data_IF_443897802585
#
_entry.id   IF_443897802585
#
_cell.length_a   1.000
_cell.length_b   1.000
_cell.length_c   1.000
_cell.angle_alpha   90.00
_cell.angle_beta   90.00
_cell.angle_gamma   90.00
#
_symmetry.space_group_name_H-M   'P 1'
#
loop_
_entity.id
_entity.type
_entity.pdbx_description
1 polymer ?
#
# COMPACT_ATOMS: atom_id res chain seq x y z
N UNK A 1 -25.76 9.22 -7.05
CA UNK A 1 -24.77 8.60 -6.10
C UNK A 1 -25.49 9.46 -4.93
N UNK A 2 -25.33 8.33 -4.22
CA UNK A 2 -26.05 8.91 -2.68
C UNK A 2 -25.97 9.95 -1.40
N UNK A 3 -26.26 10.90 -0.93
CA UNK A 3 -25.74 11.46 0.47
C UNK A 3 -25.32 10.87 1.18
N UNK A 4 -25.55 9.30 1.34
CA UNK A 4 -25.25 8.65 2.13
C UNK A 4 -23.70 8.60 2.57
N UNK A 5 -22.72 8.66 1.64
CA UNK A 5 -21.32 8.23 1.83
C UNK A 5 -20.64 9.94 2.10
N UNK A 6 -21.41 11.06 1.74
CA UNK A 6 -21.13 12.42 2.21
C UNK A 6 -20.67 12.22 3.85
N UNK A 7 -21.97 11.85 4.71
CA UNK A 7 -22.31 11.60 5.95
C UNK A 7 -21.55 10.94 6.66
N UNK A 8 -21.23 9.65 6.00
CA UNK A 8 -20.17 8.95 6.85
C UNK A 8 -18.69 9.14 6.57
N UNK A 9 -18.18 9.82 5.85
CA UNK A 9 -17.12 11.13 5.65
C UNK A 9 -16.71 11.57 6.19
N UNK A 10 -18.25 12.23 6.75
CA UNK A 10 -17.63 13.57 7.45
C UNK A 10 -17.76 13.04 9.03
N UNK A 11 -18.39 11.60 9.53
CA UNK A 11 -18.12 11.18 10.76
C UNK A 11 -16.76 10.91 10.57
N UNK A 12 -16.46 9.68 9.65
CA UNK A 12 -14.98 9.58 10.09
C UNK A 12 -13.68 10.84 10.06
N UNK A 13 -14.12 11.71 8.95
CA UNK A 13 -13.12 13.00 9.71
C UNK A 13 -13.18 13.61 11.08
N UNK A 14 -14.29 14.16 11.52
CA UNK A 14 -14.47 14.48 12.69
C UNK A 14 -14.09 13.31 13.68
N UNK A 15 -14.27 12.00 13.27
CA UNK A 15 -13.28 11.49 14.31
C UNK A 15 -12.24 11.32 14.65
N UNK A 16 -11.38 11.75 12.96
CA UNK A 16 -9.83 11.44 13.35
C UNK A 16 -9.68 13.29 13.80
N UNK A 17 -10.31 13.96 13.78
CA UNK A 17 -9.99 15.36 14.80
C UNK A 17 -10.26 14.88 15.79
N UNK A 18 -11.25 14.47 16.66
CA UNK A 18 -11.86 14.03 17.98
C UNK A 18 -10.08 13.13 18.39
N UNK A 19 -9.88 12.17 17.51
CA UNK A 19 -8.60 10.97 17.87
C UNK A 19 -7.49 11.97 17.88
N UNK A 20 -7.04 13.18 17.21
CA UNK A 20 -5.89 14.16 16.99
C UNK A 20 -6.05 14.61 18.31
N UNK A 21 -7.31 14.98 18.77
CA UNK A 21 -7.21 16.27 20.19
C UNK A 21 -7.26 15.00 21.52
N UNK A 22 -8.13 13.95 21.46
CA UNK A 22 -7.38 13.00 22.48
C UNK A 22 -5.77 12.70 22.98
N UNK A 23 -4.91 12.68 21.60
CA UNK A 23 -4.13 11.69 21.34
C UNK A 23 -2.93 13.52 22.06
N UNK A 24 -3.36 14.77 21.73
CA UNK A 24 -2.55 15.97 22.53
C UNK A 24 -2.96 16.34 23.75
N UNK A 25 -4.24 15.96 24.06
CA UNK A 25 -4.63 16.05 25.77
C UNK A 25 -3.89 14.64 26.50
N UNK A 26 -3.46 13.35 25.74
CA UNK A 26 -2.99 12.55 26.49
C UNK A 26 -1.28 12.65 26.33
N UNK A 27 -1.09 13.11 25.30
CA UNK A 27 0.75 12.80 25.24
C UNK A 27 1.10 14.37 24.76
N UNK A 28 1.24 15.37 25.88
CA UNK A 28 1.61 16.75 25.13
C UNK A 28 2.80 16.83 25.05
N UNK A 29 3.24 18.06 23.28
CA UNK A 29 4.44 17.86 23.01
C UNK A 29 4.34 16.94 21.70
N UNK A 30 3.15 16.27 21.18
CA UNK A 30 2.85 15.82 20.03
C UNK A 30 2.59 16.27 18.96
N UNK A 31 3.04 16.65 18.01
CA UNK A 31 2.34 17.58 16.78
C UNK A 31 1.33 16.58 15.82
N UNK A 32 0.66 17.21 15.85
CA UNK A 32 -0.04 16.73 14.44
C UNK A 32 0.49 17.38 12.97
N UNK A 33 0.25 16.11 11.76
CA UNK A 33 0.60 16.62 10.34
C UNK A 33 -0.94 16.22 9.30
N UNK A 34 -1.54 15.29 9.24
CA UNK A 34 -2.20 14.61 8.20
C UNK A 34 -2.93 13.51 8.68
N UNK A 35 -4.48 13.71 8.45
CA UNK A 35 -5.29 13.11 9.20
C UNK A 35 -6.69 12.82 8.03
N UNK A 36 -6.37 12.43 6.64
CA UNK A 36 -7.22 12.27 6.04
C UNK A 36 -8.92 10.86 5.85
N UNK A 37 -9.50 10.89 5.69
CA UNK A 37 -10.03 9.82 5.46
C UNK A 37 -10.07 8.66 4.52
N UNK A 38 -10.42 7.53 4.65
CA UNK A 38 -10.31 6.56 3.57
C UNK A 38 -11.31 5.57 3.46
N UNK A 39 -11.60 4.99 2.34
CA UNK A 39 -12.37 3.90 1.92
C UNK A 39 -13.62 3.17 3.82
N UNK A 40 -12.60 2.55 4.18
CA UNK A 40 -13.33 1.97 5.49
C UNK A 40 -13.03 2.54 6.61
N UNK A 41 -12.63 4.10 7.08
CA UNK A 41 -11.97 4.63 8.12
C UNK A 41 -11.13 5.95 8.05
N UNK A 42 -10.25 5.82 8.93
CA UNK A 42 -9.57 7.16 8.88
C UNK A 42 -8.20 6.94 9.53
N UNK A 43 -7.31 7.73 9.02
CA UNK A 43 -5.72 7.62 9.74
C UNK A 43 -5.61 9.03 10.46
N UNK A 44 -4.55 9.27 11.51
CA UNK A 44 -4.21 10.38 11.60
C UNK A 44 -2.33 10.13 11.78
N UNK A 45 -1.29 11.15 11.35
CA UNK A 45 -0.08 11.28 11.56
C UNK A 45 0.68 12.32 12.66
N UNK A 46 1.56 11.46 13.36
CA UNK A 46 1.71 12.34 14.53
C UNK A 46 3.29 12.04 14.50
N UNK A 47 3.93 13.21 15.16
CA UNK A 47 5.35 13.65 15.08
C UNK A 47 5.42 13.21 17.06
N UNK A 48 5.87 12.64 17.32
CA UNK A 48 6.36 11.98 19.01
C UNK A 48 7.73 11.41 18.85
N UNK A 49 8.32 11.45 19.79
CA UNK A 49 9.64 10.82 19.82
C UNK A 49 9.39 9.29 20.55
N UNK A 50 8.34 9.34 21.51
CA UNK A 50 8.24 7.33 21.66
C UNK A 50 6.97 6.92 20.85
N UNK A 51 7.14 5.74 20.61
CA UNK A 51 6.16 5.08 19.79
C UNK A 51 4.78 4.93 20.56
N UNK A 52 3.94 5.16 19.67
CA UNK A 52 2.63 4.58 20.46
C UNK A 52 2.49 2.87 20.20
N UNK A 53 2.24 2.39 21.40
CA UNK A 53 1.86 0.86 21.60
C UNK A 53 -0.05 0.70 21.45
N UNK A 54 -0.05 -0.62 21.40
CA UNK A 54 -1.50 -1.17 21.37
C UNK A 54 -2.43 -0.58 22.91
N UNK A 55 -1.78 -0.89 23.54
CA UNK A 55 -2.19 -0.24 24.80
C UNK A 55 -2.63 1.80 25.27
N UNK A 56 -2.03 2.36 24.27
CA UNK A 56 -1.96 3.42 23.83
C UNK A 56 -3.83 3.62 23.43
N UNK A 57 -3.62 3.00 22.21
CA UNK A 57 -4.89 2.90 21.55
C UNK A 57 -6.40 2.74 21.99
N UNK A 58 -6.21 1.43 23.41
CA UNK A 58 -7.31 1.50 24.21
C UNK A 58 -7.36 3.03 25.11
N UNK A 59 -6.44 3.38 25.95
CA UNK A 59 -6.15 5.05 26.47
C UNK A 59 -6.58 6.04 25.83
N UNK A 60 -6.58 5.86 24.51
CA UNK A 60 -6.81 6.94 23.40
C UNK A 60 -8.04 7.04 23.03
N UNK A 61 -8.82 5.80 22.66
CA UNK A 61 -10.26 5.20 22.42
C UNK A 61 -10.97 6.15 23.80
N UNK A 62 -10.91 5.60 24.64
CA UNK A 62 -11.29 5.84 25.76
C UNK A 62 -11.70 7.10 26.12
N UNK A 63 -10.97 8.12 26.04
CA UNK A 63 -10.19 9.52 25.87
C UNK A 63 -11.09 10.24 24.92
N UNK A 64 -11.65 9.54 23.67
CA UNK A 64 -12.15 9.96 22.58
C UNK A 64 -13.46 10.05 23.26
N UNK A 65 -14.25 8.98 23.88
CA UNK A 65 -15.18 8.80 23.79
C UNK A 65 -15.92 9.61 25.34
N UNK A 66 -14.73 10.41 26.17
CA UNK A 66 -15.29 11.42 26.90
C UNK A 66 -15.29 12.48 26.18
N UNK A 67 -14.71 12.89 25.25
CA UNK A 67 -14.36 14.18 24.14
C UNK A 67 -15.83 13.64 23.91
N UNK A 68 -16.62 12.93 22.95
CA UNK A 68 -17.82 13.12 22.42
C UNK A 68 -18.79 13.12 23.50
N UNK A 69 -18.45 12.66 24.87
CA UNK A 69 -19.44 12.87 25.85
C UNK A 69 -19.74 14.12 26.48
N UNK A 70 -18.73 15.19 26.03
CA UNK A 70 -18.76 16.58 26.31
C UNK A 70 -19.20 17.59 25.20
N UNK A 71 -19.65 16.62 23.94
CA UNK A 71 -20.52 17.66 23.05
C UNK A 71 -20.20 18.78 22.78
N UNK A 72 -18.98 18.72 22.43
CA UNK A 72 -18.25 19.93 22.12
C UNK A 72 -18.64 21.00 20.99
N UNK A 73 -18.60 22.31 20.91
CA UNK A 73 -19.24 22.91 20.01
C UNK A 73 -17.97 23.06 18.47
N UNK A 74 -18.28 22.60 17.57
CA UNK A 74 -17.24 22.85 16.42
C UNK A 74 -17.66 24.60 16.01
N UNK A 75 -16.52 24.95 15.73
CA UNK A 75 -16.88 26.13 14.83
C UNK A 75 -16.00 26.46 14.04
N UNK A 76 -15.51 27.31 12.57
CA UNK A 76 -14.49 27.49 11.98
C UNK A 76 -14.48 29.02 11.70
N UNK A 77 -13.01 29.18 11.45
CA UNK A 77 -12.53 31.17 11.29
C UNK A 77 -11.55 30.49 9.89
N UNK A 78 -12.01 31.85 9.35
CA UNK A 78 -11.15 31.98 8.18
C UNK A 78 -9.95 32.36 8.40
N UNK A 79 -8.38 32.37 8.34
CA UNK A 79 -7.65 33.04 8.44
C UNK A 79 -6.69 33.68 7.71
N UNK A 80 -6.30 34.69 7.50
CA UNK A 80 -5.39 35.24 6.56
C UNK A 80 -3.77 34.42 6.89
N UNK A 81 -3.25 34.14 5.56
CA UNK A 81 -1.95 32.99 5.59
C UNK A 81 -1.36 33.64 6.25
N UNK A 82 -0.39 34.66 6.74
CA UNK A 82 0.25 35.05 7.88
C UNK A 82 -0.17 34.85 9.28
N UNK A 83 -1.41 35.08 9.61
CA UNK A 83 -1.90 35.20 10.80
C UNK A 83 -2.62 33.22 11.01
N UNK A 84 -2.90 32.63 10.13
CA UNK A 84 -2.26 30.99 9.97
C UNK A 84 -1.49 30.42 10.46
N UNK A 85 -0.22 30.95 9.81
CA UNK A 85 1.16 30.41 10.38
C UNK A 85 1.60 30.61 11.61
N UNK A 86 1.39 31.94 11.82
CA UNK A 86 1.54 32.59 13.14
C UNK A 86 1.02 31.80 14.27
N UNK A 87 -0.36 31.31 14.55
CA UNK A 87 -1.05 30.67 15.04
C UNK A 87 -0.47 29.05 15.42
N UNK A 88 -0.22 28.87 14.56
CA UNK A 88 0.37 27.07 14.63
C UNK A 88 1.59 27.46 15.13
N UNK A 89 2.21 28.18 14.27
CA UNK A 89 4.12 28.58 15.28
C UNK A 89 3.87 28.89 16.66
N UNK A 90 2.91 29.93 17.20
CA UNK A 90 2.63 30.26 18.72
C UNK A 90 2.37 28.98 19.29
N UNK A 91 2.04 27.99 18.86
CA UNK A 91 1.23 26.38 19.44
C UNK A 91 2.58 25.56 19.24
N UNK A 92 2.80 25.66 18.60
CA UNK A 92 4.39 24.90 18.41
C UNK A 92 4.22 23.33 17.59
N UNK A 93 3.43 23.34 16.37
CA UNK A 93 3.00 22.58 15.27
C UNK A 93 3.50 22.99 13.95
N UNK A 94 4.95 22.79 14.10
CA UNK A 94 5.58 22.84 12.84
C UNK A 94 5.21 22.36 11.54
N UNK A 95 4.76 20.91 11.40
CA UNK A 95 4.05 20.42 9.93
C UNK A 95 3.07 21.30 9.75
N UNK A 96 1.91 21.93 10.62
CA UNK A 96 0.87 22.29 9.95
C UNK A 96 1.32 23.80 9.03
N UNK A 97 2.47 24.64 10.01
CA UNK A 97 3.21 25.58 9.04
C UNK A 97 3.28 25.61 7.62
N UNK A 98 4.14 23.87 7.91
CA UNK A 98 4.88 23.65 6.00
C UNK A 98 3.65 23.51 5.46
N UNK A 99 2.57 22.66 5.93
CA UNK A 99 1.14 22.33 4.94
C UNK A 99 0.92 23.48 4.63
N UNK A 100 0.58 25.13 5.59
CA UNK A 100 0.17 26.13 4.95
C UNK A 100 0.87 26.59 3.86
N UNK A 101 2.16 26.65 3.82
CA UNK A 101 3.18 27.27 3.02
C UNK A 101 2.83 26.79 1.64
N UNK A 102 2.83 25.37 1.88
CA UNK A 102 2.35 24.68 0.36
C UNK A 102 0.95 24.73 -0.39
N UNK A 103 -0.07 24.97 0.44
CA UNK A 103 -1.39 25.12 0.21
C UNK A 103 -1.46 26.60 -1.18
N UNK A 104 -1.84 26.70 -2.38
CA UNK A 104 -1.52 27.26 -3.33
C UNK A 104 -1.67 28.71 -2.81
N UNK A 105 -1.91 29.59 -3.57
CA UNK A 105 -1.90 31.19 -3.60
C UNK A 105 -3.55 31.35 -3.59
N UNK A 106 -4.30 32.08 -2.54
CA UNK A 106 -5.37 32.34 -2.84
C UNK A 106 -6.71 30.92 -2.57
N UNK A 107 -6.49 29.94 -1.90
CA UNK A 107 -7.07 29.10 -1.18
C UNK A 107 -7.55 29.79 0.16
N UNK A 108 -8.57 29.39 0.57
CA UNK A 108 -8.85 29.89 2.20
C UNK A 108 -8.70 28.72 3.29
N UNK A 109 -8.13 29.52 4.21
CA UNK A 109 -7.53 28.70 5.13
C UNK A 109 -8.37 28.70 6.56
N UNK A 110 -8.98 27.46 6.30
CA UNK A 110 -10.01 27.27 7.42
C UNK A 110 -9.68 26.68 8.62
N UNK A 111 -9.71 27.51 10.12
CA UNK A 111 -9.27 26.41 11.21
C UNK A 111 -10.40 26.19 11.40
N UNK A 112 -10.63 24.97 12.02
CA UNK A 112 -11.51 24.13 12.75
C UNK A 112 -11.36 24.21 14.32
N UNK A 113 -12.68 24.53 15.00
CA UNK A 113 -12.44 24.64 16.91
C UNK A 113 -13.56 23.39 16.87
N UNK A 114 -13.03 22.51 17.94
CA UNK A 114 -13.68 21.74 18.58
C UNK A 114 -13.45 22.37 19.87
N UNK A 115 -14.42 22.96 21.04
CA UNK A 115 -14.16 23.46 22.11
C UNK A 115 -13.04 24.71 21.84
N UNK A 116 -12.20 24.57 22.55
CA UNK A 116 -10.51 24.89 22.46
C UNK A 116 -9.41 24.44 22.24
N UNK A 117 -9.66 22.70 21.61
CA UNK A 117 -8.50 22.48 20.44
C UNK A 117 -9.29 23.11 18.85
N UNK A 118 -7.96 23.25 18.42
CA UNK A 118 -8.55 23.68 16.78
C UNK A 118 -7.20 23.13 15.91
N UNK A 119 -7.20 23.09 14.33
CA UNK A 119 -6.38 22.29 13.62
C UNK A 119 -7.30 22.84 11.99
N UNK A 120 -6.05 22.87 11.28
CA UNK A 120 -6.38 23.35 9.78
C UNK A 120 -7.05 22.38 9.11
N UNK A 121 -8.18 22.54 8.64
CA UNK A 121 -8.83 21.62 7.30
C UNK A 121 -9.42 22.23 6.45
N UNK A 122 -9.84 21.32 5.43
CA UNK A 122 -10.98 22.04 4.11
C UNK A 122 -12.38 21.91 4.89
N UNK A 123 -12.66 20.75 5.75
CA UNK A 123 -14.27 20.40 5.80
C UNK A 123 -14.86 20.11 4.88
N UNK A 124 -16.18 19.50 4.82
CA UNK A 124 -16.62 19.95 6.07
C UNK A 124 -17.02 19.35 7.30
N UNK A 125 -17.16 19.83 8.45
CA UNK A 125 -17.32 18.78 9.74
C UNK A 125 -18.58 19.01 9.97
N UNK A 126 -19.27 18.27 11.06
CA UNK A 126 -20.27 18.25 12.15
C UNK A 126 -20.72 19.62 13.16
N UNK A 127 -22.10 19.57 13.70
CA UNK A 127 -22.02 20.81 14.41
C UNK A 127 -21.48 21.00 15.78
N UNK A 128 -21.21 19.58 16.21
CA UNK A 128 -20.83 19.80 17.60
C UNK A 128 -19.49 17.79 18.06
N UNK A 129 -19.02 17.72 18.20
CA UNK A 129 -18.48 16.12 18.62
C UNK A 129 -19.65 15.36 19.15
N UNK A 130 -19.71 15.63 19.97
CA UNK A 130 -21.11 14.75 20.36
C UNK A 130 -22.36 13.78 18.88
N UNK A 131 -22.66 14.60 17.81
CA UNK A 131 -22.92 14.04 16.41
C UNK A 131 -22.30 13.18 15.83
N UNK A 132 -21.32 12.74 16.45
CA UNK A 132 -20.18 11.61 15.93
C UNK A 132 -20.82 10.41 16.25
N UNK A 133 -21.62 10.14 17.38
CA UNK A 133 -21.33 9.02 18.26
C UNK A 133 -20.19 8.12 18.66
N UNK A 134 -20.79 6.83 18.77
CA UNK A 134 -19.79 6.33 19.89
C UNK A 134 -19.13 4.95 18.91
N UNK A 135 -19.56 4.90 17.93
CA UNK A 135 -19.54 3.56 16.84
C UNK A 135 -17.93 3.71 15.79
N UNK A 136 -16.89 4.10 16.93
CA UNK A 136 -15.80 4.03 16.23
C UNK A 136 -15.04 3.06 17.50
N UNK A 137 -13.73 2.71 16.15
CA UNK A 137 -12.73 1.92 16.86
C UNK A 137 -11.39 2.41 16.13
N UNK A 138 -10.37 2.16 17.17
CA UNK A 138 -8.71 2.35 16.92
C UNK A 138 -8.57 0.94 16.29
N UNK A 139 -7.78 0.92 15.07
CA UNK A 139 -7.54 -0.66 14.51
C UNK A 139 -5.61 -1.04 14.91
N UNK A 140 -4.58 0.10 14.08
CA UNK A 140 -3.94 -0.04 14.47
C UNK A 140 -2.56 1.12 14.59
N UNK A 141 -1.85 0.75 15.06
CA UNK A 141 -0.41 1.96 14.81
C UNK A 141 0.49 1.29 13.37
N UNK A 142 1.41 2.36 12.97
CA UNK A 142 2.30 1.35 11.36
C UNK A 142 3.09 3.29 11.30
N UNK A 143 4.10 2.72 11.20
CA UNK A 143 4.85 4.52 10.44
C UNK A 143 4.54 4.56 9.42
N UNK A 144 4.84 6.22 9.10
CA UNK A 144 4.95 6.57 8.05
C UNK A 144 5.89 7.78 7.58
N UNK A 145 6.32 8.10 6.48
CA UNK A 145 7.18 9.15 6.40
C UNK A 145 6.79 10.22 6.00
N UNK A 146 7.12 11.14 6.36
CA UNK A 146 6.75 12.68 6.14
C UNK A 146 6.72 13.11 4.52
N UNK A 147 5.67 13.58 3.65
CA UNK A 147 5.22 13.53 2.38
C UNK A 147 5.88 12.19 1.66
N UNK A 148 5.62 10.66 2.34
CA UNK A 148 5.97 9.64 1.77
C UNK A 148 7.30 9.30 1.32
N UNK A 149 8.22 9.95 1.24
CA UNK A 149 9.33 9.74 1.74
C UNK A 149 10.54 9.37 2.83
N UNK A 150 11.46 8.69 2.44
CA UNK A 150 12.13 7.59 3.13
C UNK A 150 12.98 8.47 3.83
N UNK A 151 13.87 9.38 3.40
CA UNK A 151 14.47 10.24 3.64
C UNK A 151 14.04 11.53 4.94
N UNK A 152 12.72 11.40 4.97
CA UNK A 152 12.06 12.46 5.55
C UNK A 152 11.89 11.64 6.94
N UNK A 153 11.99 12.43 8.34
CA UNK A 153 11.22 12.27 10.01
C UNK A 153 10.42 11.10 9.66
N UNK A 154 10.40 9.96 9.87
CA UNK A 154 9.48 8.60 10.46
C UNK A 154 8.51 9.71 11.78
N UNK A 155 6.77 9.38 10.83
CA UNK A 155 6.07 9.84 11.60
C UNK A 155 5.06 8.50 12.65
N UNK A 156 4.47 8.69 13.11
CA UNK A 156 4.14 7.44 13.86
C UNK A 156 1.71 7.68 13.39
N UNK A 157 1.37 6.72 12.38
CA UNK A 157 0.46 6.70 12.01
C UNK A 157 -0.57 6.06 13.28
N UNK A 158 -2.13 6.23 13.45
CA UNK A 158 -2.77 5.65 14.20
C UNK A 158 -3.84 5.37 13.37
N UNK A 159 -4.20 4.44 12.82
CA UNK A 159 -5.57 3.96 11.79
C UNK A 159 -6.65 4.21 12.69
N UNK A 160 -8.16 4.20 12.31
CA UNK A 160 -9.61 4.14 13.16
C UNK A 160 -9.99 3.29 12.13
N UNK A 161 -11.80 3.50 12.46
CA UNK A 161 -12.72 3.41 11.63
C UNK A 161 -14.11 4.28 12.50
N UNK A 162 -14.82 4.79 11.93
CA UNK A 162 -16.08 5.01 12.58
C UNK A 162 -17.51 4.73 11.11
N UNK A 163 -18.22 4.83 12.18
CA UNK A 163 -19.42 4.49 11.52
C UNK A 163 -21.09 4.86 12.06
N UNK A 164 -22.01 5.26 11.49
CA UNK A 164 -23.34 5.97 11.98
C UNK A 164 -23.64 4.91 13.11
N UNK A 165 -23.82 3.63 13.29
CA UNK A 165 -24.31 2.75 14.19
C UNK A 165 -23.58 2.21 14.84
N UNK A 166 -23.62 1.41 15.71
CA UNK A 166 -22.72 0.39 16.50
C UNK A 166 -22.67 -0.94 15.64
N UNK A 167 -24.14 -1.06 15.43
CA UNK A 167 -24.05 -2.64 14.40
C UNK A 167 -23.91 -2.71 13.36
N UNK A 168 -23.23 -1.59 12.24
CA UNK A 168 -22.27 -1.43 11.61
C UNK A 168 -21.28 -1.22 11.74
N UNK A 169 -20.48 -1.06 13.16
CA UNK A 169 -19.41 -0.93 13.32
C UNK A 169 -18.98 -2.36 13.54
N UNK A 170 -19.89 -3.07 14.31
CA UNK A 170 -19.64 -4.39 14.72
C UNK A 170 -19.62 -5.53 13.58
N UNK A 171 -20.71 -5.07 12.40
CA UNK A 171 -20.39 -6.06 11.60
C UNK A 171 -19.28 -5.84 10.57
N UNK A 172 -18.24 -4.78 10.55
CA UNK A 172 -17.54 -4.07 9.54
C UNK A 172 -16.23 -5.16 10.76
N UNK A 173 -16.20 -4.94 12.22
CA UNK A 173 -15.61 -5.64 12.62
C UNK A 173 -14.91 -6.86 12.80
N UNK A 174 -16.56 -7.43 12.38
CA UNK A 174 -16.62 -8.84 12.40
C UNK A 174 -15.80 -9.54 10.99
N UNK A 175 -16.01 -8.53 9.61
CA UNK A 175 -15.86 -8.82 8.54
C UNK A 175 -13.58 -8.86 8.74
N UNK A 176 -13.66 -7.89 9.34
CA UNK A 176 -12.17 -7.86 9.60
C UNK A 176 -11.24 -9.03 10.25
N UNK A 177 -12.14 -9.24 11.33
CA UNK A 177 -11.95 -10.64 12.23
C UNK A 177 -12.01 -12.03 10.71
N UNK A 178 -12.80 -12.29 9.43
CA UNK A 178 -12.75 -13.20 9.18
C UNK A 178 -12.25 -13.21 8.17
N UNK A 179 -11.89 -12.12 8.01
CA UNK A 179 -10.34 -11.43 6.61
C UNK A 179 -8.97 -12.34 7.23
N UNK A 180 -9.00 -11.60 8.30
CA UNK A 180 -7.71 -12.13 9.47
C UNK A 180 -6.93 -13.86 9.33
N UNK A 181 -8.43 -14.55 9.92
CA UNK A 181 -8.97 -15.85 9.28
C UNK A 181 -8.47 -16.34 8.39
N UNK A 182 -8.34 -15.56 7.46
CA UNK A 182 -7.89 -16.50 5.62
C UNK A 182 -6.61 -15.83 5.04
N UNK A 183 -6.08 -14.90 5.70
CA UNK A 183 -4.64 -14.23 5.33
C UNK A 183 -3.74 -15.02 5.38
N UNK A 184 -3.37 -15.59 3.98
CA UNK A 184 -2.63 -16.57 3.66
C UNK A 184 -1.40 -16.39 4.33
N UNK A 185 -0.59 -15.25 4.98
CA UNK A 185 0.80 -15.52 5.53
C UNK A 185 0.68 -16.38 7.23
N UNK A 186 -0.73 -15.95 7.29
CA UNK A 186 -1.11 -16.51 8.73
C UNK A 186 -1.59 -18.12 8.64
N UNK A 187 -2.43 -18.58 7.73
CA UNK A 187 -2.49 -19.61 6.92
C UNK A 187 -1.18 -20.66 6.99
N UNK A 188 -0.09 -19.78 5.93
CA UNK A 188 1.04 -20.45 5.55
C UNK A 188 1.71 -20.60 6.74
N UNK A 189 1.78 -20.13 7.63
CA UNK A 189 2.45 -20.63 9.25
C UNK A 189 1.67 -21.48 9.68
N UNK A 190 0.75 -21.61 10.01
CA UNK A 190 -0.35 -22.35 10.58
C UNK A 190 -0.05 -23.85 9.87
N UNK A 191 -0.42 -23.60 8.95
CA UNK A 191 -0.20 -25.07 7.89
C UNK A 191 0.96 -25.47 7.40
N UNK A 192 2.49 -25.01 8.04
CA UNK A 192 3.57 -25.16 7.56
C UNK A 192 4.21 -25.16 5.85
N UNK A 193 3.66 -23.94 5.14
CA UNK A 193 3.75 -24.37 3.84
C UNK A 193 4.76 -23.40 3.10
N UNK A 194 4.86 -22.50 3.72
CA UNK A 194 6.28 -21.50 3.93
C UNK A 194 6.82 -20.64 5.05
N UNK A 195 7.56 -20.08 4.37
CA UNK A 195 8.37 -18.36 5.51
C UNK A 195 8.88 -17.74 4.33
N UNK A 196 9.46 -16.68 5.00
CA UNK A 196 10.42 -15.46 4.79
C UNK A 196 11.74 -15.38 5.78
N UNK A 197 12.27 -14.34 5.64
CA UNK A 197 13.45 -14.44 6.80
C UNK A 197 14.31 -13.61 5.80
N UNK A 198 15.34 -12.64 6.68
CA UNK A 198 15.89 -11.59 6.31
C UNK A 198 17.05 -11.73 5.40
N UNK A 199 17.39 -13.24 5.25
CA UNK A 199 18.69 -13.01 4.49
C UNK A 199 18.11 -12.88 2.56
N UNK A 200 17.24 -13.12 2.63
CA UNK A 200 16.53 -12.90 1.55
C UNK A 200 14.81 -12.05 1.59
N UNK A 201 15.12 -11.27 1.67
CA UNK A 201 13.80 -10.33 1.70
C UNK A 201 12.65 -10.44 0.13
N UNK A 202 11.52 -10.38 0.64
CA UNK A 202 10.65 -11.06 -0.53
C UNK A 202 10.48 -11.95 -1.72
N UNK A 203 11.57 -12.80 -1.15
CA UNK A 203 12.22 -13.94 -2.05
C UNK A 203 10.98 -15.35 -0.75
N UNK A 204 10.33 -16.22 -1.22
CA UNK A 204 9.55 -17.33 -0.01
C UNK A 204 10.84 -18.55 -0.26
N UNK A 205 10.66 -19.06 0.81
CA UNK A 205 11.45 -20.58 1.37
C UNK A 205 9.83 -21.15 1.14
N UNK A 206 9.93 -22.34 0.24
CA UNK A 206 8.73 -22.69 0.09
C UNK A 206 9.04 -24.36 0.97
N UNK A 207 7.89 -24.86 2.02
CA UNK A 207 8.38 -25.82 2.70
C UNK A 207 7.97 -27.28 1.78
N UNK A 208 7.79 -28.37 2.09
CA UNK A 208 7.00 -29.59 1.10
C UNK A 208 5.77 -29.68 1.45
N UNK A 209 5.26 -28.94 1.93
CA UNK A 209 3.76 -29.06 1.20
C UNK A 209 3.38 -28.09 0.89
N UNK A 210 3.74 -26.45 1.23
CA UNK A 210 3.55 -25.52 -0.21
C UNK A 210 4.69 -25.69 -1.49
N UNK A 211 5.40 -26.54 -1.20
CA UNK A 211 5.65 -26.62 -2.80
C UNK A 211 5.22 -28.04 -3.22
N UNK A 212 4.56 -28.64 -2.82
CA UNK A 212 3.39 -29.93 -3.56
C UNK A 212 2.41 -28.67 -4.01
N UNK A 213 2.01 -28.36 -3.53
CA UNK A 213 0.53 -27.22 -3.70
C UNK A 213 1.28 -26.54 -5.06
N UNK A 214 2.61 -25.94 -5.08
CA UNK A 214 2.56 -25.27 -6.60
C UNK A 214 3.19 -26.32 -7.28
N UNK A 215 3.46 -27.59 -7.16
CA UNK A 215 3.62 -27.73 -8.54
C UNK A 215 2.43 -28.92 -8.96
N UNK A 216 1.58 -28.93 -8.46
CA UNK A 216 -0.33 -29.66 -8.80
C UNK A 216 -0.62 -28.28 -9.70
N UNK A 217 -0.34 -26.90 -9.21
CA UNK A 217 -1.01 -26.01 -9.74
C UNK A 217 0.23 -26.01 -11.20
N UNK A 218 1.33 -25.65 -11.59
CA UNK A 218 2.18 -25.80 -12.05
C UNK A 218 1.97 -27.07 -13.38
N UNK A 219 1.35 -28.41 -12.52
CA UNK A 219 1.16 -29.51 -13.79
C UNK A 219 -0.24 -29.02 -14.36
N UNK A 220 -1.24 -28.94 -13.85
CA UNK A 220 -2.17 -28.60 -14.18
C UNK A 220 -2.21 -26.98 -15.46
N UNK A 221 -1.42 -26.59 -15.00
CA UNK A 221 -1.18 -25.08 -15.81
C UNK A 221 -0.68 -25.69 -17.80
N UNK A 222 0.13 -26.84 -17.38
CA UNK A 222 1.17 -26.96 -18.16
C UNK A 222 0.08 -27.98 -18.99
N UNK A 223 -0.29 -28.58 -18.65
CA UNK A 223 -1.46 -29.79 -19.10
C UNK A 223 -2.17 -28.70 -20.23
N UNK A 224 -2.63 -27.86 -19.95
CA UNK A 224 -3.33 -26.76 -20.64
C UNK A 224 -3.35 -25.63 -21.73
N UNK A 225 -1.61 -25.59 -21.09
CA UNK A 225 -0.96 -24.98 -22.39
C UNK A 225 -0.57 -25.88 -23.45
N UNK A 226 -0.43 -27.27 -22.95
CA UNK A 226 0.06 -28.19 -23.91
C UNK A 226 -1.26 -28.96 -24.50
N UNK A 227 -2.51 -28.58 -24.00
CA UNK A 227 -3.71 -29.17 -24.63
C UNK A 227 -4.01 -28.01 -25.73
N UNK A 228 -3.67 -26.43 -25.47
CA UNK A 228 -4.08 -25.19 -26.54
C UNK A 228 -2.67 -25.65 -27.13
N UNK A 229 -1.86 -26.04 -27.56
CA UNK A 229 -0.76 -26.13 -28.52
C UNK A 229 0.50 -25.37 -27.64
N UNK A 230 0.35 -24.55 -26.96
CA UNK A 230 2.03 -24.27 -26.64
C UNK A 230 2.96 -25.32 -26.10
N UNK A 231 4.01 -24.29 -26.59
CA UNK A 231 5.53 -25.10 -26.27
C UNK A 231 6.06 -24.63 -25.02
N UNK A 232 6.73 -25.37 -23.84
CA UNK A 232 6.82 -25.41 -22.76
C UNK A 232 8.57 -25.06 -23.28
N UNK A 233 9.25 -24.13 -23.15
CA UNK A 233 10.22 -23.33 -23.07
C UNK A 233 10.99 -22.87 -21.75
N UNK A 234 12.16 -23.01 -21.37
CA UNK A 234 13.10 -22.41 -20.47
C UNK A 234 14.43 -21.46 -20.94
N UNK A 235 14.40 -20.50 -20.20
CA UNK A 235 15.72 -19.07 -20.67
C UNK A 235 16.21 -18.96 -19.25
N UNK A 236 17.24 -18.55 -19.37
CA UNK A 236 17.94 -18.16 -18.26
C UNK A 236 17.87 -17.62 -17.55
N UNK A 237 18.16 -17.22 -15.91
CA UNK A 237 17.71 -16.36 -15.09
C UNK A 237 18.75 -14.95 -15.04
N UNK A 238 19.95 -14.84 -15.68
CA UNK A 238 21.02 -14.14 -16.01
C UNK A 238 21.19 -14.06 -16.94
N UNK A 239 21.42 -12.59 -17.87
CA UNK A 239 21.50 -12.39 -18.96
C UNK A 239 22.31 -10.97 -18.93
N UNK A 240 22.95 -10.48 -20.07
CA UNK A 240 23.77 -9.18 -20.22
C UNK A 240 22.83 -8.43 -20.15
N UNK A 241 23.00 -6.99 -19.69
CA UNK A 241 22.68 -5.81 -19.35
C UNK A 241 22.00 -5.26 -20.94
N UNK A 242 22.95 -5.64 -21.81
CA UNK A 242 22.55 -4.81 -22.98
C UNK A 242 21.03 -5.60 -24.09
N UNK A 243 21.07 -6.68 -23.56
CA UNK A 243 19.79 -7.27 -23.85
C UNK A 243 18.67 -6.62 -23.37
N UNK A 244 18.43 -6.02 -22.36
CA UNK A 244 17.69 -5.53 -21.76
C UNK A 244 17.64 -4.04 -22.33
N UNK A 245 18.59 -3.19 -22.21
CA UNK A 245 18.32 -1.82 -23.10
C UNK A 245 18.08 -2.18 -24.41
N UNK A 246 18.13 -3.22 -25.41
CA UNK A 246 17.84 -3.42 -27.03
C UNK A 246 16.06 -3.68 -26.70
N UNK A 247 15.69 -4.12 -25.30
CA UNK A 247 14.15 -4.76 -25.63
C UNK A 247 13.45 -3.38 -24.74
N UNK A 248 14.24 -2.27 -24.40
CA UNK A 248 13.82 -1.53 -23.81
C UNK A 248 12.96 -1.89 -22.48
N UNK A 249 13.21 -2.37 -22.05
CA UNK A 249 13.23 -3.08 -20.33
C UNK A 249 13.66 -2.16 -19.24
N UNK A 250 15.15 -2.04 -19.32
CA UNK A 250 16.29 -0.91 -18.88
C UNK A 250 15.17 0.07 -18.31
N UNK A 251 14.72 1.03 -19.44
CA UNK A 251 14.09 1.97 -19.33
C UNK A 251 12.87 1.93 -18.45
N UNK A 252 12.13 1.13 -18.65
CA UNK A 252 10.79 0.89 -17.82
C UNK A 252 11.10 0.24 -16.31
N UNK A 253 11.94 -0.64 -16.35
CA UNK A 253 12.34 -1.18 -15.32
C UNK A 253 13.51 -0.43 -14.09
N UNK A 254 14.60 0.34 -14.92
CA UNK A 254 15.41 0.70 -14.45
C UNK A 254 16.04 0.46 -13.18
N UNK A 255 15.67 1.10 -11.55
CA UNK A 255 16.50 0.56 -10.18
C UNK A 255 15.78 -0.37 -9.88
N UNK A 256 14.18 -1.15 -10.46
CA UNK A 256 13.30 -1.97 -9.84
C UNK A 256 14.24 -3.66 -10.71
N UNK A 257 15.22 -3.34 -11.73
CA UNK A 257 15.94 -4.53 -11.54
C UNK A 257 17.24 -4.62 -10.84
N UNK A 258 17.16 -6.20 -10.42
CA UNK A 258 18.73 -6.66 -9.54
C UNK A 258 19.33 -6.63 -10.53
N UNK A 259 20.98 -6.11 -10.59
CA UNK A 259 22.30 -6.24 -11.53
C UNK A 259 23.18 -6.72 -10.64
N UNK A 260 24.16 -7.51 -11.56
CA UNK A 260 25.68 -7.37 -10.77
C UNK A 260 26.67 -7.72 -12.01
N UNK A 261 27.68 -7.15 -11.07
CA UNK A 261 28.68 -7.18 -12.45
C UNK A 261 30.27 -8.85 -11.94
N UNK A 262 30.10 -8.94 -13.54
CA UNK A 262 31.39 -10.08 -13.35
C UNK A 262 32.18 -9.40 -13.29
N UNK A 263 33.15 -10.59 -13.30
CA UNK A 263 34.98 -10.11 -12.91
C UNK A 263 35.35 -9.94 -14.36
N UNK A 264 34.63 -10.05 -15.58
CA UNK A 264 35.27 -9.61 -16.89
C UNK A 264 34.13 -8.12 -17.29
N UNK A 265 34.12 -7.56 -16.33
CA UNK A 265 33.35 -5.86 -16.23
C UNK A 265 32.54 -5.72 -17.23
N UNK A 266 31.73 -7.27 -17.13
CA UNK A 266 30.37 -7.20 -17.98
C UNK A 266 29.84 -7.19 -16.58
N UNK A 267 28.07 -6.04 -17.18
CA UNK A 267 26.94 -5.95 -16.17
C UNK A 267 25.99 -7.09 -16.64
N UNK A 268 25.23 -7.96 -15.93
CA UNK A 268 24.22 -8.65 -16.02
C UNK A 268 23.34 -8.42 -14.97
N UNK A 269 22.17 -8.94 -15.49
CA UNK A 269 21.16 -8.12 -14.51
C UNK A 269 19.94 -9.69 -14.56
N UNK A 270 19.33 -10.01 -13.26
CA UNK A 270 18.53 -10.95 -13.61
C UNK A 270 17.15 -10.69 -14.18
N UNK A 271 16.35 -11.53 -14.77
CA UNK A 271 14.94 -11.43 -15.38
C UNK A 271 14.21 -10.58 -14.77
N UNK A 272 13.74 -9.45 -15.23
CA UNK A 272 11.93 -9.30 -14.29
C UNK A 272 11.20 -9.69 -15.35
N UNK A 273 10.66 -10.51 -16.21
CA UNK A 273 10.47 -11.12 -17.37
C UNK A 273 11.10 -11.65 -18.16
N UNK A 274 10.22 -12.72 -18.51
CA UNK A 274 10.65 -13.64 -19.50
C UNK A 274 11.03 -13.38 -21.08
N UNK A 275 9.67 -12.14 -21.49
CA UNK A 275 9.99 -12.02 -23.10
C UNK A 275 10.98 -12.25 -23.87
N UNK A 276 12.41 -10.65 -23.50
CA UNK A 276 13.55 -11.03 -24.38
C UNK A 276 13.94 -12.33 -24.35
N UNK A 277 14.08 -13.27 -23.78
CA UNK A 277 14.53 -15.03 -23.62
C UNK A 277 13.39 -15.28 -24.68
N UNK A 278 12.30 -15.41 -24.52
CA UNK A 278 11.13 -15.99 -25.70
C UNK A 278 11.41 -15.83 -27.09
N UNK A 279 11.94 -14.27 -26.87
CA UNK A 279 12.61 -13.78 -28.08
C UNK A 279 13.82 -14.11 -29.08
N UNK A 280 14.64 -14.55 -28.36
CA UNK A 280 15.76 -15.21 -27.97
C UNK A 280 15.60 -16.03 -28.46
N UNK A 281 14.79 -17.09 -28.63
CA UNK A 281 13.93 -18.40 -28.80
C UNK A 281 13.67 -18.34 -30.11
N UNK A 282 13.10 -17.47 -30.57
CA UNK A 282 11.88 -17.15 -31.66
C UNK A 282 13.06 -17.34 -33.08
N UNK A 283 14.07 -16.63 -32.28
CA UNK A 283 15.32 -15.41 -33.42
C UNK A 283 16.25 -16.93 -33.93
N UNK A 284 16.02 -18.09 -32.86
CA UNK A 284 16.98 -19.33 -33.52
C UNK A 284 16.24 -20.17 -34.79
N UNK A 285 17.19 -20.02 -35.72
CA UNK A 285 16.41 -20.66 -37.10
C UNK A 285 16.01 -20.26 -37.65
N UNK A 286 15.56 -20.27 -38.69
CA UNK A 286 14.28 -19.91 -40.00
C UNK A 286 12.93 -20.12 -39.76
N UNK A 287 11.91 -19.10 -39.86
CA UNK A 287 10.45 -19.32 -39.36
C UNK A 287 9.94 -18.83 -41.11
N UNK A 288 9.00 -19.64 -41.35
CA UNK A 288 8.27 -19.18 -42.54
C UNK A 288 6.73 -18.88 -41.91
N UNK A 289 6.16 -17.97 -42.82
CA UNK A 289 4.76 -17.48 -42.31
C UNK A 289 3.99 -18.75 -42.00
N UNK A 290 4.03 -19.89 -42.54
CA UNK A 290 3.46 -21.13 -42.23
C UNK A 290 3.41 -21.73 -40.76
N UNK A 291 4.84 -21.43 -39.75
CA UNK A 291 4.91 -21.95 -39.16
C UNK A 291 4.36 -21.08 -37.59
N UNK A 292 3.67 -19.84 -38.13
CA UNK A 292 2.75 -19.46 -37.23
C UNK A 292 1.29 -19.65 -37.13
N UNK A 293 1.15 -19.22 -36.08
CA UNK A 293 1.01 -18.95 -34.73
C UNK A 293 1.79 -19.60 -33.87
N UNK A 294 3.19 -19.47 -33.58
CA UNK A 294 4.20 -19.99 -32.37
C UNK A 294 3.82 -19.87 -31.55
N UNK A 295 3.09 -20.78 -30.57
CA UNK A 295 3.05 -20.70 -28.78
C UNK A 295 3.72 -21.06 -28.18
N UNK A 296 4.69 -20.09 -27.22
CA UNK A 296 5.71 -20.15 -26.26
C UNK A 296 5.44 -20.23 -24.73
N UNK A 297 5.33 -21.23 -23.89
CA UNK A 297 5.16 -20.85 -22.68
C UNK A 297 6.71 -20.95 -21.94
N UNK A 298 6.38 -20.36 -20.75
CA UNK A 298 7.52 -20.74 -19.80
C UNK A 298 6.83 -20.72 -18.30
N UNK A 299 7.41 -21.71 -17.59
CA UNK A 299 7.09 -21.20 -15.87
C UNK A 299 8.56 -20.31 -15.16
N UNK A 300 8.75 -19.39 -15.88
CA UNK A 300 9.19 -18.38 -15.70
C UNK A 300 10.27 -17.28 -14.45
N UNK A 301 10.96 -17.89 -13.74
CA UNK A 301 11.36 -17.43 -12.19
C UNK A 301 11.95 -15.86 -12.99
N UNK A 302 11.25 -15.05 -12.39
CA UNK A 302 11.44 -13.29 -12.71
C UNK A 302 12.10 -12.82 -11.24
N UNK A 303 12.54 -11.76 -11.48
CA UNK A 303 12.92 -11.02 -10.41
C UNK A 303 12.75 -9.19 -10.14
N UNK A 304 12.52 -8.56 -9.37
CA UNK A 304 11.95 -7.76 -9.47
C UNK A 304 12.48 -7.10 -8.41
N UNK A 305 13.20 -5.63 -8.22
CA UNK A 305 13.93 -5.43 -6.68
C UNK A 305 12.39 -4.07 -6.19
N UNK A 306 11.47 -4.93 -5.90
CA UNK A 306 10.45 -4.11 -5.18
C UNK A 306 11.17 -3.46 -3.97
N UNK A 307 10.74 -2.24 -3.45
CA UNK A 307 11.22 -1.26 -2.04
C UNK A 307 10.42 -2.39 -1.15
N UNK A 308 11.18 -2.51 -0.06
CA UNK A 308 10.76 -3.61 1.22
C UNK A 308 9.70 -3.46 1.52
N UNK A 309 9.58 -2.12 1.54
CA UNK A 309 7.65 -1.75 2.31
C UNK A 309 6.70 -2.30 1.36
N UNK A 310 6.92 -2.12 0.18
CA UNK A 310 5.88 -2.78 -0.76
C UNK A 310 5.52 -4.82 -0.62
N UNK A 311 6.41 -5.18 -0.01
CA UNK A 311 6.56 -6.38 0.41
C UNK A 311 5.16 -7.45 1.33
N UNK A 312 4.46 -7.98 0.55
CA UNK A 312 3.36 -8.70 1.53
C UNK A 312 3.19 -10.38 1.21
N UNK A 313 3.95 -11.09 1.81
CA UNK A 313 3.39 -12.59 1.84
C UNK A 313 3.99 -12.72 0.73
N UNK A 314 2.93 -13.94 -0.14
CA UNK A 314 3.21 -13.86 -1.09
C UNK A 314 2.61 -13.53 -1.98
N UNK A 315 1.61 -12.32 -2.05
CA UNK A 315 1.05 -11.41 -2.91
C UNK A 315 1.98 -10.35 -3.62
N UNK A 316 2.94 -10.04 -2.88
CA UNK A 316 3.72 -9.20 -3.47
C UNK A 316 5.20 -9.45 -3.36
N UNK A 317 5.80 -10.05 -4.01
CA UNK A 317 7.34 -10.28 -3.68
C UNK A 317 8.36 -10.01 -4.99
N UNK A 318 9.86 -10.43 -4.30
CA UNK A 318 11.01 -9.86 -5.26
C UNK A 318 11.24 -10.62 -6.30
N UNK A 319 11.27 -12.27 -5.90
CA UNK A 319 11.41 -13.53 -6.56
C UNK A 319 10.18 -14.07 -6.69
N UNK A 320 9.51 -14.34 -8.05
CA UNK A 320 8.08 -14.89 -8.37
C UNK A 320 8.28 -16.03 -9.68
N UNK A 321 7.29 -16.98 -9.97
CA UNK A 321 7.17 -17.36 -11.16
C UNK A 321 5.84 -17.36 -11.48
N UNK A 322 6.14 -17.17 -12.97
CA UNK A 322 4.66 -16.71 -14.13
C UNK A 322 4.77 -17.96 -14.37
N UNK A 323 3.13 -18.41 -15.21
CA UNK A 323 2.98 -19.13 -16.18
C UNK A 323 2.71 -18.05 -17.94
N UNK A 324 4.22 -18.06 -18.12
CA UNK A 324 4.14 -16.60 -18.99
C UNK A 324 4.16 -17.27 -20.24
N UNK A 325 3.36 -16.76 -21.26
CA UNK A 325 3.35 -17.45 -22.47
C UNK A 325 3.89 -16.31 -23.56
N UNK A 326 4.44 -15.91 -24.63
CA UNK A 326 4.15 -15.45 -25.95
C UNK A 326 3.64 -15.98 -27.11
N UNK A 327 3.04 -15.58 -27.58
CA UNK A 327 2.43 -15.82 -29.24
C UNK A 327 3.37 -15.35 -29.98
N UNK A 328 3.53 -15.76 -30.86
CA UNK A 328 4.49 -14.89 -31.99
C UNK A 328 3.64 -15.50 -33.39
N UNK A 329 2.58 -14.12 -33.43
CA UNK A 329 1.99 -14.32 -34.86
C UNK A 329 2.04 -12.92 -35.67
N UNK A 330 1.38 -13.20 -37.13
CA UNK A 330 0.69 -12.30 -37.89
C UNK A 330 -0.04 -11.47 -37.28
N UNK A 331 -0.25 -10.35 -38.18
CA UNK A 331 -0.95 -9.09 -37.79
C UNK A 331 -2.55 -9.54 -37.63
N UNK A 332 -2.20 -10.02 -39.19
CA UNK A 332 -3.79 -10.63 -39.40
C UNK A 332 -4.61 -11.97 -38.23
N UNK A 333 -3.41 -12.34 -37.24
CA UNK A 333 -3.68 -13.47 -36.30
C UNK A 333 -3.98 -12.96 -35.41
N UNK A 334 -3.84 -11.47 -35.36
CA UNK A 334 -3.49 -11.27 -33.65
C UNK A 334 -5.30 -11.30 -32.86
N UNK A 335 -6.44 -11.16 -33.42
CA UNK A 335 -8.21 -11.54 -32.87
C UNK A 335 -7.91 -13.11 -32.91
N UNK A 336 -7.30 -13.91 -33.77
CA UNK A 336 -8.29 -15.31 -34.02
C UNK A 336 -7.38 -15.68 -32.70
N UNK A 337 -6.17 -15.22 -32.43
CA UNK A 337 -5.21 -15.65 -30.96
C UNK A 337 -5.60 -14.98 -30.12
#
# INVERSE_FOLDING_TARGET
MSDDNSKLEIIRHDTAHVMAMAVQELFPGTQVTIGPVIENGFFYDFAKDNPFTENDLLTIEKKMKEIVNKDLKTTFKVFPRKEAIKLFEDKGEYYKVEIIKDIPKGEELKVYYHGDWFDLCRGPHLNSTGEIGKAFKLTKVAGAYWRGDSSNVMLQRIYGTAWETQEQLDDYLHLLEEAEKRDHRKLGKELDLFHFQEEAPGSVFWHHKGWTLFRLLIDYIRKRQEDAGYTEINTPDIMDKSLWELSGHLEKFGDNMFTTEAREERVYALKPMNCPGCVQVYKQGLKSYRDLPLRVAEFGKVHRCEPSGALHGLMRVRAFTQDDAHIFCTEDQITEE
#
